data_IF_633422229463
#
_entry.id   IF_633422229463
#
_cell.length_a   1.000
_cell.length_b   1.000
_cell.length_c   1.000
_cell.angle_alpha   90.00
_cell.angle_beta   90.00
_cell.angle_gamma   90.00
#
_symmetry.space_group_name_H-M   'P 1'
#
loop_
_entity.id
_entity.type
_entity.pdbx_description
1 polymer ?
#
# COMPACT_ATOMS: atom_id res chain seq x y z
N UNK A 1 -13.21 -44.17 71.66
CA UNK A 1 -13.82 -45.46 72.18
C UNK A 1 -15.02 -46.40 71.14
N UNK A 2 -14.36 -47.45 70.04
CA UNK A 2 -15.36 -48.68 69.65
C UNK A 2 -16.25 -47.84 68.27
N UNK A 3 -16.25 -48.37 66.83
CA UNK A 3 -16.37 -49.99 66.37
C UNK A 3 -17.99 -49.39 65.75
N UNK A 4 -18.46 -50.10 64.88
CA UNK A 4 -17.78 -51.09 63.94
C UNK A 4 -18.67 -51.29 62.59
N UNK A 5 -18.02 -51.29 61.16
CA UNK A 5 -18.05 -52.07 60.09
C UNK A 5 -19.10 -52.41 59.76
N UNK A 6 -19.14 -52.18 58.17
CA UNK A 6 -19.32 -53.39 57.46
C UNK A 6 -18.66 -54.04 56.08
N UNK A 7 -17.85 -54.60 55.66
CA UNK A 7 -17.28 -54.56 54.55
C UNK A 7 -17.55 -55.61 53.64
N UNK A 8 -17.81 -55.72 52.19
CA UNK A 8 -17.89 -56.88 51.34
C UNK A 8 -16.76 -56.74 49.98
N UNK A 9 -15.82 -57.24 49.51
CA UNK A 9 -15.03 -57.47 48.57
C UNK A 9 -15.49 -56.91 47.26
N UNK A 10 -14.16 -56.37 46.40
CA UNK A 10 -14.57 -56.67 44.93
C UNK A 10 -12.70 -56.37 44.42
N UNK A 11 -11.84 -56.61 44.09
CA UNK A 11 -11.36 -57.06 43.43
C UNK A 11 -10.32 -55.73 42.29
N UNK A 12 -9.33 -55.25 42.58
CA UNK A 12 -8.27 -54.51 41.44
C UNK A 12 -7.67 -55.70 40.85
N UNK A 13 -7.33 -55.69 39.63
CA UNK A 13 -6.10 -54.54 38.90
C UNK A 13 -6.29 -54.32 37.84
N UNK A 14 -5.07 -53.35 37.00
CA UNK A 14 -4.07 -52.90 36.52
C UNK A 14 -4.55 -52.07 35.74
N UNK A 15 -3.92 -51.56 35.67
CA UNK A 15 -2.98 -50.09 34.58
C UNK A 15 -2.62 -51.00 34.03
N UNK A 16 -2.41 -50.64 32.42
CA UNK A 16 -1.13 -50.76 31.86
C UNK A 16 -0.62 -49.43 30.94
N UNK A 17 0.58 -49.20 30.32
CA UNK A 17 1.49 -48.11 30.13
C UNK A 17 0.89 -48.11 28.57
N UNK A 18 0.73 -46.51 28.24
CA UNK A 18 0.45 -45.88 26.98
C UNK A 18 2.02 -45.86 26.01
N UNK A 19 2.31 -47.03 25.47
CA UNK A 19 3.10 -47.21 24.43
C UNK A 19 2.65 -46.80 22.89
N UNK A 20 2.19 -45.94 22.36
CA UNK A 20 1.66 -44.90 21.48
C UNK A 20 3.24 -45.41 20.48
N UNK A 21 3.08 -46.91 19.40
CA UNK A 21 3.83 -46.78 17.94
C UNK A 21 2.87 -46.27 17.33
N UNK A 22 3.72 -45.53 16.31
CA UNK A 22 3.53 -44.79 15.59
C UNK A 22 2.63 -46.50 14.31
N UNK A 23 1.83 -46.27 13.67
CA UNK A 23 1.26 -47.60 12.51
C UNK A 23 2.71 -46.74 11.38
N UNK A 24 3.58 -47.89 11.11
CA UNK A 24 3.80 -48.14 10.10
C UNK A 24 2.95 -47.80 8.40
N UNK A 25 2.63 -47.84 7.58
CA UNK A 25 1.60 -47.66 6.93
C UNK A 25 1.58 -49.22 5.96
N UNK A 26 1.23 -49.85 6.66
CA UNK A 26 0.56 -51.39 5.80
C UNK A 26 -0.45 -50.61 4.85
N UNK A 27 -0.23 -50.77 3.54
CA UNK A 27 -1.51 -50.03 2.85
C UNK A 27 -2.28 -51.29 2.93
N UNK A 28 -3.81 -51.14 2.53
CA UNK A 28 -4.71 -52.18 2.88
C UNK A 28 -4.53 -52.73 1.54
N UNK A 29 -4.87 -54.33 1.05
CA UNK A 29 -4.77 -54.50 0.44
C UNK A 29 -5.66 -54.63 -1.28
N UNK A 30 -7.08 -54.12 -0.16
CA UNK A 30 -8.32 -53.61 -0.72
C UNK A 30 -8.06 -52.52 -1.37
N UNK A 31 -6.79 -51.03 -1.17
CA UNK A 31 -6.78 -50.23 -2.01
C UNK A 31 -5.79 -50.46 -3.11
N UNK A 32 -4.96 -51.94 -3.12
CA UNK A 32 -3.79 -52.07 -4.38
C UNK A 32 -4.99 -52.83 -5.12
N UNK A 33 -5.55 -53.60 -4.56
CA UNK A 33 -6.42 -54.00 -5.89
C UNK A 33 -7.24 -52.88 -6.36
N UNK A 34 -7.98 -52.38 -5.70
CA UNK A 34 -9.07 -51.38 -6.92
C UNK A 34 -8.39 -50.09 -7.63
N UNK A 35 -6.94 -50.15 -6.60
CA UNK A 35 -5.82 -49.25 -7.86
C UNK A 35 -5.73 -49.90 -9.02
N UNK A 36 -5.05 -51.65 -9.19
CA UNK A 36 -4.80 -52.10 -10.11
C UNK A 36 -6.30 -52.48 -11.17
N UNK A 37 -7.64 -52.10 -10.70
CA UNK A 37 -8.69 -52.51 -11.64
C UNK A 37 -8.94 -50.97 -12.57
N UNK A 38 -8.32 -50.26 -11.58
CA UNK A 38 -8.83 -48.62 -12.54
C UNK A 38 -7.44 -48.79 -13.21
N UNK A 39 -6.68 -48.65 -13.34
CA UNK A 39 -4.82 -49.45 -14.23
C UNK A 39 -5.55 -49.79 -15.48
N UNK A 40 -6.36 -50.85 -15.27
CA UNK A 40 -6.48 -52.15 -16.27
C UNK A 40 -7.49 -51.38 -17.06
N UNK A 41 -8.50 -50.97 -16.57
CA UNK A 41 -10.07 -49.91 -17.19
C UNK A 41 -9.45 -48.78 -17.77
N UNK A 42 -8.32 -48.22 -17.73
CA UNK A 42 -7.81 -46.89 -18.52
C UNK A 42 -6.36 -47.92 -19.82
N UNK A 43 -6.49 -48.86 -19.63
CA UNK A 43 -5.03 -49.36 -20.59
C UNK A 43 -4.10 -49.02 -20.73
N UNK A 44 -3.65 -48.51 -19.11
CA UNK A 44 -2.33 -47.96 -19.23
C UNK A 44 -1.52 -48.81 -18.19
N UNK A 45 -0.18 -49.07 -17.94
CA UNK A 45 0.99 -50.13 -17.49
C UNK A 45 1.11 -48.77 -16.27
N UNK A 46 1.91 -49.71 -15.41
CA UNK A 46 2.20 -49.08 -13.98
C UNK A 46 3.38 -48.29 -14.59
N UNK A 47 4.49 -48.67 -15.56
CA UNK A 47 5.40 -48.30 -16.48
C UNK A 47 5.25 -46.66 -17.51
N UNK A 48 3.87 -46.55 -17.74
CA UNK A 48 3.17 -45.64 -17.93
C UNK A 48 2.90 -44.66 -17.19
N UNK A 49 2.43 -44.83 -16.29
CA UNK A 49 1.66 -44.29 -15.23
C UNK A 49 3.29 -43.75 -14.56
N UNK A 50 3.97 -44.60 -14.69
CA UNK A 50 5.73 -44.03 -13.98
C UNK A 50 6.38 -42.94 -15.15
N UNK A 51 5.97 -43.23 -15.53
CA UNK A 51 6.66 -42.52 -17.07
C UNK A 51 5.92 -41.47 -17.23
N UNK A 52 4.72 -41.59 -17.06
CA UNK A 52 3.51 -39.47 -17.00
C UNK A 52 3.72 -38.84 -15.87
N UNK A 53 4.30 -40.25 -14.80
CA UNK A 53 4.92 -39.19 -13.33
C UNK A 53 6.14 -38.85 -13.40
N UNK A 54 7.06 -39.10 -14.52
CA UNK A 54 8.27 -38.57 -14.59
C UNK A 54 8.37 -37.52 -15.58
N UNK A 55 7.68 -37.34 -16.29
CA UNK A 55 7.39 -35.91 -17.62
C UNK A 55 7.01 -35.23 -16.31
N UNK A 56 6.74 -35.02 -15.32
CA UNK A 56 6.43 -33.72 -14.40
C UNK A 56 7.61 -32.82 -15.36
N UNK A 57 6.78 -31.43 -15.53
CA UNK A 57 7.54 -30.01 -15.86
C UNK A 57 8.79 -29.64 -15.35
N UNK A 58 9.74 -29.60 -15.63
CA UNK A 58 10.69 -29.21 -15.23
C UNK A 58 10.75 -27.84 -14.61
N UNK A 59 10.99 -27.66 -13.14
CA UNK A 59 10.78 -26.91 -12.36
C UNK A 59 11.99 -26.13 -12.81
N UNK A 60 11.59 -24.70 -13.47
CA UNK A 60 13.10 -24.32 -13.05
C UNK A 60 13.39 -23.65 -11.65
N UNK A 61 14.47 -23.00 -12.24
CA UNK A 61 15.25 -22.62 -10.68
C UNK A 61 15.24 -21.00 -10.85
N UNK A 62 15.32 -20.37 -9.32
CA UNK A 62 14.57 -19.01 -8.97
C UNK A 62 15.48 -18.41 -10.15
N UNK A 63 16.91 -18.61 -10.64
CA UNK A 63 17.64 -17.56 -11.10
C UNK A 63 17.28 -17.20 -12.53
N UNK A 64 16.45 -18.71 -13.38
CA UNK A 64 15.61 -18.52 -14.67
C UNK A 64 14.44 -18.27 -14.30
N UNK A 65 13.76 -18.06 -13.65
CA UNK A 65 12.27 -17.95 -13.00
C UNK A 65 12.22 -16.16 -12.53
N UNK A 66 12.98 -16.09 -11.73
CA UNK A 66 12.73 -14.49 -11.34
C UNK A 66 12.29 -13.65 -12.49
N UNK A 67 13.36 -13.30 -13.89
CA UNK A 67 13.05 -12.70 -14.80
C UNK A 67 11.92 -12.91 -15.96
N UNK A 68 11.69 -13.87 -15.69
CA UNK A 68 10.53 -14.00 -16.69
C UNK A 68 9.49 -13.52 -15.86
N UNK A 69 9.41 -13.66 -14.39
CA UNK A 69 8.03 -12.76 -13.80
C UNK A 69 8.28 -11.57 -13.12
N UNK A 70 9.91 -10.98 -13.66
CA UNK A 70 10.10 -9.93 -13.25
C UNK A 70 9.51 -8.85 -14.69
N UNK A 71 9.65 -9.49 -15.74
CA UNK A 71 9.10 -8.82 -17.15
C UNK A 71 7.76 -8.96 -17.70
N UNK A 72 6.89 -10.26 -16.83
CA UNK A 72 5.37 -10.04 -16.44
C UNK A 72 4.99 -9.37 -16.01
N UNK A 73 5.23 -8.69 -14.59
CA UNK A 73 4.92 -7.98 -14.01
C UNK A 73 4.95 -6.37 -14.64
N UNK A 74 3.67 -5.47 -14.30
CA UNK A 74 3.73 -4.51 -14.61
C UNK A 74 4.69 -3.27 -14.00
N UNK A 75 5.27 -2.36 -14.93
CA UNK A 75 6.79 -1.89 -14.93
C UNK A 75 6.14 -0.83 -13.72
N UNK A 76 6.25 -0.98 -12.45
CA UNK A 76 5.87 -0.28 -10.95
C UNK A 76 6.94 -0.61 -10.10
N UNK A 77 6.89 0.90 -8.96
CA UNK A 77 7.73 0.66 -7.88
C UNK A 77 7.81 -0.52 -7.09
N UNK A 78 6.50 -1.77 -6.92
CA UNK A 78 6.00 -2.76 -6.15
C UNK A 78 6.86 -4.03 -6.56
N UNK A 79 7.12 -3.86 -8.11
CA UNK A 79 7.95 -5.01 -8.88
C UNK A 79 9.44 -4.68 -8.73
N UNK A 80 9.82 -3.41 -8.82
CA UNK A 80 11.24 -3.51 -7.92
C UNK A 80 11.69 -3.57 -6.90
N UNK A 81 10.67 -3.28 -5.73
CA UNK A 81 10.73 -3.70 -4.50
C UNK A 81 10.50 -5.15 -4.23
N UNK A 82 9.76 -6.27 -5.13
CA UNK A 82 9.84 -7.45 -4.97
C UNK A 82 11.67 -7.79 -5.46
N UNK A 83 11.60 -7.35 -6.99
CA UNK A 83 13.40 -7.63 -6.78
C UNK A 83 14.62 -7.06 -6.00
N UNK A 84 13.73 -6.61 -5.11
CA UNK A 84 15.16 -6.34 -3.78
C UNK A 84 15.25 -7.15 -3.15
N UNK A 85 14.13 -7.70 -2.94
CA UNK A 85 14.38 -9.59 -2.54
C UNK A 85 14.34 -10.62 -2.67
N UNK A 86 13.69 -10.42 -4.08
CA UNK A 86 14.18 -11.87 -4.79
C UNK A 86 15.63 -11.89 -5.39
N UNK A 87 16.39 -11.27 -5.48
CA UNK A 87 17.58 -11.05 -5.96
C UNK A 87 18.53 -11.95 -4.20
N UNK A 88 17.76 -12.11 -3.22
CA UNK A 88 18.38 -12.77 -1.73
C UNK A 88 17.79 -14.46 -2.14
N UNK A 89 16.99 -14.40 -2.71
CA UNK A 89 16.87 -15.73 -2.90
C UNK A 89 18.03 -16.92 -3.74
N UNK A 90 18.41 -18.54 -3.84
CA UNK A 90 19.33 -18.75 -4.62
C UNK A 90 19.03 -18.66 -5.65
N UNK A 91 19.89 -18.76 -6.64
CA UNK A 91 19.73 -18.46 -7.76
C UNK A 91 19.73 -20.14 -8.50
N UNK A 92 20.07 -21.07 -7.49
CA UNK A 92 20.10 -22.63 -8.52
C UNK A 92 19.67 -23.06 -8.12
N UNK A 93 18.61 -22.65 -7.41
CA UNK A 93 17.67 -23.78 -6.24
C UNK A 93 16.57 -24.35 -7.42
N UNK A 94 15.96 -24.70 -6.91
CA UNK A 94 14.35 -25.06 -8.32
C UNK A 94 13.66 -24.35 -7.00
N UNK A 95 12.05 -24.18 -8.06
CA UNK A 95 11.37 -23.78 -7.01
C UNK A 95 10.71 -24.48 -6.31
N UNK A 96 10.65 -25.83 -6.47
CA UNK A 96 9.96 -26.97 -5.36
C UNK A 96 10.98 -27.46 -4.55
N UNK A 97 12.03 -26.87 -4.37
CA UNK A 97 13.31 -27.50 -3.14
C UNK A 97 13.06 -26.59 -2.09
N UNK A 98 12.79 -25.64 -1.78
CA UNK A 98 13.06 -24.41 -0.50
C UNK A 98 11.91 -25.28 0.11
N UNK A 99 11.99 -25.36 1.76
CA UNK A 99 11.41 -25.65 2.54
C UNK A 99 11.40 -24.47 3.46
N UNK A 100 9.84 -23.88 3.99
CA UNK A 100 9.39 -23.27 4.89
C UNK A 100 10.13 -22.52 5.56
N UNK A 101 11.07 -23.37 6.68
CA UNK A 101 12.03 -23.17 7.18
C UNK A 101 13.30 -22.47 6.68
N UNK A 102 13.90 -22.64 5.99
CA UNK A 102 14.66 -21.75 4.63
C UNK A 102 14.20 -20.54 4.41
N UNK A 103 13.28 -20.23 3.95
CA UNK A 103 12.54 -19.20 3.59
C UNK A 103 12.90 -18.13 4.92
N UNK A 104 12.11 -19.01 5.67
CA UNK A 104 11.80 -18.04 7.24
C UNK A 104 13.64 -17.22 7.67
N UNK A 105 13.77 -18.65 7.59
CA UNK A 105 15.46 -17.84 7.82
C UNK A 105 16.17 -16.79 7.14
N UNK A 106 15.63 -16.64 5.68
CA UNK A 106 15.73 -15.72 4.50
C UNK A 106 15.61 -14.54 4.84
N UNK A 107 14.32 -14.25 5.10
CA UNK A 107 13.39 -13.58 5.68
C UNK A 107 13.43 -12.55 7.35
N UNK A 108 14.42 -13.31 8.27
CA UNK A 108 14.57 -12.85 9.30
C UNK A 108 16.63 -11.82 8.99
N UNK A 109 16.97 -12.79 7.96
CA UNK A 109 18.38 -12.47 7.63
C UNK A 109 18.01 -11.04 6.99
N UNK A 110 16.56 -10.87 5.65
CA UNK A 110 16.54 -9.68 5.29
C UNK A 110 16.35 -8.51 6.17
N UNK A 111 15.70 -9.04 7.76
CA UNK A 111 15.36 -8.74 8.50
C UNK A 111 16.05 -7.63 9.35
N UNK A 112 17.27 -8.36 9.82
CA UNK A 112 18.04 -7.86 10.57
C UNK A 112 19.22 -6.98 9.78
N UNK A 113 19.84 -7.12 8.48
CA UNK A 113 20.30 -7.00 7.37
C UNK A 113 19.54 -5.49 6.84
N UNK A 114 18.68 -5.12 7.31
CA UNK A 114 17.71 -3.77 7.27
C UNK A 114 18.36 -2.59 7.18
N UNK A 115 17.96 -1.90 6.71
CA UNK A 115 18.77 -0.03 6.74
C UNK A 115 17.34 0.35 8.17
N UNK A 116 18.30 0.92 8.80
CA UNK A 116 17.50 1.24 10.06
C UNK A 116 17.33 2.79 10.07
N UNK A 117 15.93 3.39 10.16
CA UNK A 117 15.25 4.47 9.74
C UNK A 117 14.68 5.27 11.35
N UNK A 118 14.80 6.30 10.87
CA UNK A 118 13.68 6.73 11.79
C UNK A 118 11.87 6.31 12.58
N UNK A 119 11.55 5.76 11.13
CA UNK A 119 10.76 5.12 10.77
C UNK A 119 10.12 3.70 10.64
N UNK A 120 11.56 3.53 10.95
CA UNK A 120 12.00 1.72 11.49
C UNK A 120 10.79 0.95 12.79
N UNK A 121 10.26 0.17 12.53
CA UNK A 121 9.22 -0.34 13.19
C UNK A 121 9.95 -1.90 13.82
N UNK A 122 11.01 -2.14 13.81
CA UNK A 122 11.90 -3.50 13.92
C UNK A 122 11.43 -4.43 12.78
N UNK A 123 11.46 -3.60 11.65
CA UNK A 123 11.72 -4.29 10.51
C UNK A 123 10.58 -5.43 10.37
N UNK A 124 9.00 -5.12 10.39
CA UNK A 124 8.13 -5.59 9.92
C UNK A 124 7.65 -5.53 8.46
N UNK A 125 7.71 -4.38 8.01
CA UNK A 125 7.79 -3.99 6.63
C UNK A 125 8.98 -4.77 5.75
N UNK A 126 10.30 -5.14 6.02
CA UNK A 126 10.90 -5.59 5.36
C UNK A 126 10.71 -7.23 5.25
N UNK A 127 9.94 -7.87 6.46
CA UNK A 127 9.30 -8.92 6.57
C UNK A 127 8.03 -9.27 5.70
N UNK A 128 6.94 -8.03 5.67
CA UNK A 128 6.02 -8.23 5.10
C UNK A 128 6.31 -7.95 3.76
N UNK A 129 7.10 -7.22 3.09
CA UNK A 129 7.21 -7.45 1.82
C UNK A 129 8.18 -8.41 0.80
N UNK A 130 8.99 -8.91 2.07
CA UNK A 130 9.89 -10.06 1.38
C UNK A 130 8.82 -11.31 1.20
N UNK A 131 7.63 -11.82 2.41
CA UNK A 131 6.47 -12.53 2.05
C UNK A 131 5.75 -12.28 0.81
N UNK A 132 5.11 -11.27 0.96
CA UNK A 132 4.10 -11.00 -0.66
C UNK A 132 5.39 -11.31 -1.44
N UNK A 133 6.38 -10.56 -1.60
CA UNK A 133 7.20 -11.04 -2.86
C UNK A 133 7.53 -12.53 -3.41
N UNK A 134 7.78 -13.45 -2.36
CA UNK A 134 7.52 -14.73 -2.26
C UNK A 134 6.15 -14.95 -2.80
N UNK A 135 5.00 -14.71 -2.39
CA UNK A 135 3.87 -14.94 -2.73
C UNK A 135 3.40 -14.24 -4.09
N UNK A 136 4.01 -13.38 -4.51
CA UNK A 136 3.89 -12.96 -6.31
C UNK A 136 4.14 -14.33 -6.56
N UNK A 137 6.16 -14.37 -6.79
CA UNK A 137 6.22 -15.22 -7.42
C UNK A 137 5.82 -16.47 -7.53
N UNK A 138 5.86 -17.37 -6.35
CA UNK A 138 4.94 -18.58 -6.37
C UNK A 138 3.65 -18.70 -6.61
N UNK A 139 2.53 -17.29 -6.85
CA UNK A 139 1.83 -16.74 -7.91
C UNK A 139 1.68 -17.57 -9.22
N UNK A 140 2.73 -16.52 -9.73
CA UNK A 140 2.67 -17.04 -11.00
C UNK A 140 3.53 -18.63 -11.45
N UNK A 141 4.37 -19.29 -10.69
CA UNK A 141 4.62 -20.63 -10.89
C UNK A 141 3.70 -21.71 -10.65
N UNK A 142 2.83 -21.45 -9.75
CA UNK A 142 1.24 -21.91 -9.82
C UNK A 142 0.44 -21.70 -10.66
N UNK A 143 0.30 -20.72 -11.82
CA UNK A 143 -0.20 -20.18 -12.51
C UNK A 143 0.16 -20.82 -14.17
N UNK A 144 1.51 -20.88 -13.94
CA UNK A 144 2.12 -21.40 -14.59
C UNK A 144 2.29 -23.02 -14.91
N UNK A 145 1.74 -23.51 -13.67
CA UNK A 145 1.66 -24.97 -13.13
C UNK A 145 3.38 -25.64 -12.78
N UNK A 146 4.17 -25.54 -12.81
CA UNK A 146 5.56 -25.59 -12.26
C UNK A 146 5.33 -26.05 -10.38
N UNK A 147 4.45 -25.66 -10.16
CA UNK A 147 4.33 -26.00 -8.58
C UNK A 147 2.61 -26.12 -8.19
N UNK A 148 1.87 -27.26 -7.67
CA UNK A 148 0.83 -27.40 -7.51
C UNK A 148 0.49 -26.05 -6.15
N UNK A 149 -0.88 -25.59 -5.50
CA UNK A 149 -1.20 -25.06 -4.46
C UNK A 149 -1.10 -25.42 -3.20
N UNK A 150 -0.71 -26.46 -2.91
CA UNK A 150 -0.17 -27.35 -1.98
C UNK A 150 0.95 -27.64 -1.64
N UNK A 151 1.96 -27.46 -2.54
CA UNK A 151 3.19 -27.64 -2.66
C UNK A 151 4.02 -26.28 -2.50
N UNK A 152 3.28 -25.13 -2.65
CA UNK A 152 3.49 -23.64 -2.05
C UNK A 152 4.14 -23.18 -0.61
N UNK A 153 5.14 -23.21 -0.76
CA UNK A 153 5.55 -22.66 0.64
C UNK A 153 5.96 -21.51 1.16
N UNK A 154 5.20 -20.76 -0.12
CA UNK A 154 5.13 -19.22 0.52
C UNK A 154 3.88 -18.67 1.35
N UNK A 155 2.93 -19.90 1.21
CA UNK A 155 1.39 -19.74 1.53
C UNK A 155 1.35 -20.16 3.17
N UNK A 156 2.28 -20.61 3.55
CA UNK A 156 2.57 -21.01 5.20
C UNK A 156 3.02 -20.12 5.77
N UNK A 157 4.08 -18.82 5.34
CA UNK A 157 4.74 -17.38 5.62
C UNK A 157 3.76 -16.67 6.78
N UNK A 158 3.55 -16.34 7.37
CA UNK A 158 2.67 -15.13 8.41
C UNK A 158 3.08 -13.90 8.29
N UNK A 159 2.90 -13.00 7.67
CA UNK A 159 2.97 -11.97 7.85
C UNK A 159 3.22 -11.44 9.36
N UNK A 160 4.41 -10.41 9.69
CA UNK A 160 3.73 -9.72 10.97
C UNK A 160 1.84 -9.08 11.27
N UNK A 161 2.17 -8.90 12.32
CA UNK A 161 0.55 -8.10 12.59
C UNK A 161 1.20 -6.66 12.59
N UNK A 162 0.63 -6.32 11.57
CA UNK A 162 0.32 -4.47 11.48
C UNK A 162 0.28 -3.68 12.78
N UNK A 163 1.62 -2.99 13.05
CA UNK A 163 1.61 -2.15 14.29
C UNK A 163 0.40 -0.93 13.85
N UNK A 164 0.19 -0.74 14.92
CA UNK A 164 -0.90 0.75 14.75
C UNK A 164 -0.35 2.13 14.47
N UNK A 165 -1.34 2.79 13.29
CA UNK A 165 0.00 3.91 12.95
C UNK A 165 0.51 4.72 14.52
N UNK A 166 1.53 5.42 14.43
CA UNK A 166 1.50 6.83 15.47
C UNK A 166 1.15 8.17 15.22
N UNK A 167 0.78 8.18 13.51
CA UNK A 167 -0.11 9.49 13.16
C UNK A 167 -1.29 9.80 14.12
N UNK A 168 -1.25 11.00 14.04
CA UNK A 168 -2.35 11.88 15.00
C UNK A 168 -2.64 12.87 14.00
N UNK A 169 -3.84 13.57 14.37
CA UNK A 169 -4.20 14.77 13.70
C UNK A 169 -2.89 16.06 14.52
N UNK A 170 -2.46 16.75 13.51
CA UNK A 170 -1.56 17.82 14.30
C UNK A 170 -2.42 19.01 14.84
N UNK A 171 -1.95 19.21 16.55
CA UNK A 171 -2.15 20.14 17.10
C UNK A 171 -2.45 21.97 16.38
N UNK A 172 -3.49 22.64 16.24
CA UNK A 172 -3.12 23.86 15.67
C UNK A 172 -1.68 24.74 15.48
N UNK A 173 -1.40 24.76 17.17
CA UNK A 173 -0.53 25.76 16.98
C UNK A 173 0.79 24.79 16.15
N UNK A 174 0.71 23.56 16.56
CA UNK A 174 1.93 23.19 15.53
C UNK A 174 1.97 23.10 14.12
N UNK A 175 0.56 23.21 13.62
CA UNK A 175 0.36 23.26 12.23
C UNK A 175 1.21 24.80 11.90
N UNK A 176 0.45 25.41 12.73
CA UNK A 176 1.20 27.48 12.55
C UNK A 176 2.36 27.22 12.62
N UNK A 177 3.46 26.38 13.31
CA UNK A 177 4.62 26.46 13.60
C UNK A 177 5.66 26.15 12.20
N UNK A 178 4.87 24.72 11.84
CA UNK A 178 5.65 24.04 10.60
C UNK A 178 4.94 25.08 9.00
N UNK A 179 3.85 25.70 9.49
CA UNK A 179 4.14 26.54 7.96
C UNK A 179 4.38 28.06 8.47
N UNK A 180 4.73 28.34 9.65
CA UNK A 180 5.56 29.32 9.87
C UNK A 180 7.13 29.19 9.18
N UNK A 181 7.89 28.32 9.86
CA UNK A 181 9.14 27.45 9.49
C UNK A 181 9.04 27.37 7.82
N UNK A 182 8.25 26.76 7.32
CA UNK A 182 8.13 27.02 5.61
C UNK A 182 8.54 28.30 5.14
N UNK A 183 7.30 29.36 5.66
CA UNK A 183 7.48 30.34 5.14
C UNK A 183 8.87 31.51 5.35
N UNK A 184 9.18 31.18 6.40
CA UNK A 184 10.63 32.09 6.76
C UNK A 184 11.75 31.63 6.35
N UNK A 185 11.36 30.20 5.69
CA UNK A 185 12.82 29.60 5.42
C UNK A 185 13.59 28.82 3.87
N UNK A 186 14.78 28.86 3.66
CA UNK A 186 14.94 28.24 2.06
C UNK A 186 15.13 29.13 1.00
N UNK A 187 14.82 28.17 -0.18
CA UNK A 187 15.03 29.09 -1.80
C UNK A 187 13.93 29.34 -2.17
N UNK A 188 12.57 28.88 -1.79
CA UNK A 188 11.72 29.18 -2.73
C UNK A 188 10.15 29.07 -1.32
N UNK A 189 10.37 29.88 -0.47
CA UNK A 189 9.32 29.97 0.42
C UNK A 189 8.13 30.17 0.16
N UNK A 190 7.65 30.83 -1.40
CA UNK A 190 6.18 30.74 -1.99
C UNK A 190 5.52 29.67 -2.00
N UNK A 191 6.69 28.68 -2.57
CA UNK A 191 6.71 27.41 -3.59
C UNK A 191 6.25 26.15 -2.09
N UNK A 192 6.92 26.37 -1.27
CA UNK A 192 6.48 25.70 0.05
C UNK A 192 5.53 25.69 0.91
N UNK A 193 5.08 27.12 1.01
CA UNK A 193 3.84 27.39 1.80
C UNK A 193 2.97 26.82 0.80
N UNK A 194 2.95 27.09 -0.18
CA UNK A 194 1.80 26.30 -1.68
C UNK A 194 1.77 25.04 -1.45
N UNK A 195 2.98 24.34 -1.32
CA UNK A 195 2.74 22.78 -0.91
C UNK A 195 2.18 22.51 -0.09
N UNK A 196 2.40 22.96 1.09
CA UNK A 196 2.08 22.57 2.60
C UNK A 196 0.18 22.77 2.44
N UNK A 197 -0.31 24.49 1.79
CA UNK A 197 -1.33 24.18 1.80
C UNK A 197 -2.31 23.43 1.10
N UNK A 198 -1.91 23.08 -0.37
CA UNK A 198 -2.40 22.27 -0.93
C UNK A 198 -2.60 21.02 -0.50
N UNK A 199 -1.44 20.05 0.42
CA UNK A 199 -1.78 19.68 0.97
C UNK A 199 -2.95 19.17 2.28
N UNK A 200 -2.75 20.30 2.84
CA UNK A 200 -3.58 20.46 3.99
C UNK A 200 -5.25 21.22 3.22
N UNK A 201 -5.58 21.41 2.08
CA UNK A 201 -6.44 21.35 1.78
C UNK A 201 -7.23 20.20 1.40
N UNK A 202 -6.11 19.45 0.58
CA UNK A 202 -7.03 17.93 -0.44
C UNK A 202 -6.95 17.46 0.24
N UNK A 203 -6.25 17.07 0.91
CA UNK A 203 -5.50 15.70 1.38
C UNK A 203 -4.25 14.76 0.18
N UNK A 204 -4.40 15.67 -0.39
CA UNK A 204 -3.87 14.12 -1.16
C UNK A 204 -2.51 13.94 -0.82
N UNK A 205 -2.30 12.55 -1.65
CA UNK A 205 -1.10 11.99 -1.88
C UNK A 205 -0.13 12.59 -2.39
N UNK A 206 1.17 12.58 -2.01
CA UNK A 206 2.34 13.63 -2.71
C UNK A 206 2.56 13.08 -4.25
N UNK A 207 1.83 12.00 -4.47
CA UNK A 207 1.92 11.75 -6.31
C UNK A 207 1.26 12.17 -6.82
N UNK A 208 -0.09 12.24 -6.04
CA UNK A 208 -1.41 13.38 -6.63
C UNK A 208 -0.74 14.68 -7.10
N UNK A 209 -0.15 15.39 -6.15
CA UNK A 209 0.38 16.39 -6.13
C UNK A 209 1.49 16.75 -7.38
N UNK A 210 2.24 15.73 -7.45
CA UNK A 210 3.43 15.60 -8.46
C UNK A 210 2.83 15.58 -9.76
N UNK A 211 1.23 15.22 -9.45
CA UNK A 211 1.36 14.40 -11.06
C UNK A 211 0.20 16.07 -11.51
N UNK A 212 -0.17 16.71 -10.89
CA UNK A 212 -1.04 17.74 -11.44
C UNK A 212 -0.35 18.39 -12.96
N UNK A 213 -0.69 18.78 -13.64
CA UNK A 213 -0.81 19.54 -14.82
C UNK A 213 -1.48 20.16 -14.89
N UNK A 214 -1.55 21.72 -15.98
CA UNK A 214 -2.34 22.67 -15.85
C UNK A 214 -3.37 22.28 -16.52
N UNK A 215 -3.88 21.70 -17.24
CA UNK A 215 -5.14 20.54 -17.92
C UNK A 215 -6.09 20.14 -16.50
N UNK A 216 -5.65 19.65 -15.27
CA UNK A 216 -5.80 19.77 -14.52
C UNK A 216 -6.76 20.18 -13.69
N UNK A 217 -6.21 21.51 -13.97
CA UNK A 217 -7.19 22.60 -13.19
C UNK A 217 -8.72 22.92 -13.61
N UNK A 218 -10.08 23.09 -12.76
CA UNK A 218 -10.78 24.11 -13.16
C UNK A 218 -11.11 24.82 -12.61
N UNK A 219 -10.44 26.03 -13.11
CA UNK A 219 -10.83 27.15 -12.65
C UNK A 219 -12.31 27.66 -11.94
N UNK A 220 -13.02 27.34 -13.06
CA UNK A 220 -14.89 27.91 -12.65
C UNK A 220 -15.27 26.98 -11.37
N UNK A 221 -14.86 26.00 -11.44
CA UNK A 221 -15.86 24.95 -9.90
C UNK A 221 -15.01 25.00 -9.16
N UNK A 222 -13.29 25.66 -9.32
CA UNK A 222 -12.65 25.24 -7.95
C UNK A 222 -12.05 24.24 -7.88
N UNK A 223 -11.91 23.34 -8.93
CA UNK A 223 -11.56 21.76 -8.76
C UNK A 223 -10.08 21.19 -9.30
N UNK A 224 -9.41 20.73 -8.82
CA UNK A 224 -8.07 19.72 -9.42
C UNK A 224 -8.27 18.22 -9.66
N UNK A 225 -8.17 17.48 -10.58
CA UNK A 225 -8.11 16.68 -10.98
C UNK A 225 -6.59 15.74 -10.51
N UNK A 226 -6.87 14.96 -9.19
CA UNK A 226 -5.94 14.23 -8.77
C UNK A 226 -5.61 12.98 -9.12
N UNK A 227 -4.72 12.54 -9.56
CA UNK A 227 -4.53 11.22 -10.35
C UNK A 227 -3.42 10.57 -9.48
N UNK A 228 -3.59 9.42 -8.51
CA UNK A 228 -3.33 8.57 -7.42
C UNK A 228 -2.83 7.48 -8.00
N UNK A 229 -1.74 6.72 -7.13
CA UNK A 229 -1.44 5.32 -7.27
C UNK A 229 -3.11 4.37 -7.70
N UNK A 230 -2.79 3.36 -8.03
CA UNK A 230 -4.12 2.59 -8.52
C UNK A 230 -5.01 2.95 -9.78
N UNK A 231 -4.36 4.03 -10.55
CA UNK A 231 -6.03 4.93 -11.70
C UNK A 231 -6.99 5.15 -11.42
N UNK A 232 -6.42 5.48 -9.97
CA UNK A 232 -7.71 6.30 -9.29
C UNK A 232 -7.63 8.02 -9.39
N UNK A 233 -8.36 8.53 -10.18
CA UNK A 233 -8.42 9.84 -10.96
C UNK A 233 -10.20 9.90 -10.11
N UNK A 234 -9.64 11.77 -9.37
CA UNK A 234 -10.95 12.09 -8.90
C UNK A 234 -10.76 13.82 -8.43
N UNK A 235 -12.03 14.05 -8.94
CA UNK A 235 -11.61 16.01 -8.62
C UNK A 235 -11.71 15.99 -7.26
N UNK A 236 -11.08 17.06 -6.86
CA UNK A 236 -11.18 17.29 -5.73
C UNK A 236 -11.48 18.91 -5.23
N UNK A 237 -11.93 19.71 -4.66
CA UNK A 237 -12.31 21.17 -4.30
C UNK A 237 -10.99 21.35 -3.99
N UNK A 238 -10.77 22.78 -4.81
CA UNK A 238 -9.43 23.15 -3.47
C UNK A 238 -9.91 24.79 -3.22
N UNK A 239 -9.80 26.01 -2.34
CA UNK A 239 -10.19 27.01 -2.38
C UNK A 239 -9.92 28.10 -3.69
N UNK A 240 -11.09 28.78 -3.95
CA UNK A 240 -10.56 30.09 -4.89
C UNK A 240 -8.88 30.69 -5.00
N UNK A 241 -8.69 30.88 -4.11
CA UNK A 241 -7.23 31.36 -3.38
C UNK A 241 -5.84 30.66 -3.75
N UNK A 242 -6.71 29.30 -3.28
CA UNK A 242 -5.78 28.34 -3.73
C UNK A 242 -4.93 27.72 -5.09
N UNK A 243 -6.85 28.22 -6.17
CA UNK A 243 -6.83 27.84 -7.24
C UNK A 243 -5.77 28.95 -7.95
N UNK A 244 -6.13 30.26 -7.90
CA UNK A 244 -5.69 31.34 -8.28
C UNK A 244 -3.95 31.46 -8.04
N UNK A 245 -3.69 30.89 -6.54
CA UNK A 245 -2.05 30.48 -6.07
C UNK A 245 -1.54 29.57 -7.17
N UNK A 246 -2.12 28.76 -6.96
CA UNK A 246 -1.37 27.49 -8.43
C UNK A 246 -1.68 27.59 -9.64
N UNK A 247 -2.34 28.53 -10.30
CA UNK A 247 -2.08 28.98 -11.82
C UNK A 247 -0.77 30.07 -12.25
N UNK A 248 -0.80 31.05 -10.98
CA UNK A 248 -0.05 32.05 -11.04
C UNK A 248 1.77 31.82 -10.82
N UNK A 249 1.87 30.60 -9.94
CA UNK A 249 2.87 29.68 -9.47
C UNK A 249 3.09 29.05 -11.00
N UNK A 250 2.31 28.44 -11.71
CA UNK A 250 2.46 28.09 -13.20
C UNK A 250 2.89 29.13 -13.90
N UNK A 251 2.44 30.00 -14.00
CA UNK A 251 2.79 31.45 -15.74
C UNK A 251 3.85 31.73 -15.29
N UNK A 252 4.12 31.99 -14.02
CA UNK A 252 5.41 32.69 -13.27
C UNK A 252 6.10 31.71 -13.97
N UNK A 253 6.40 30.55 -13.72
CA UNK A 253 7.57 29.57 -13.74
C UNK A 253 7.66 28.79 -14.99
N UNK A 254 6.61 28.71 -15.69
CA UNK A 254 7.02 27.91 -17.14
C UNK A 254 7.62 28.82 -18.30
N UNK A 255 7.80 30.09 -18.15
CA UNK A 255 8.59 31.35 -19.01
C UNK A 255 10.22 30.86 -18.91
N UNK A 256 10.09 30.18 -17.76
CA UNK A 256 11.71 29.98 -17.43
C UNK A 256 12.12 28.60 -18.28
N UNK A 257 10.84 27.79 -18.69
CA UNK A 257 11.49 26.41 -19.16
C UNK A 257 11.82 26.16 -20.53
N UNK A 258 13.03 25.74 -20.60
CA UNK A 258 13.27 25.16 -22.01
C UNK A 258 12.84 24.50 -22.68
N UNK A 259 11.92 24.71 -23.69
CA UNK A 259 11.09 23.52 -24.58
C UNK A 259 11.83 22.95 -24.85
N UNK A 260 13.19 22.64 -25.44
CA UNK A 260 14.30 22.11 -25.84
C UNK A 260 14.96 20.63 -25.05
N UNK A 261 14.69 21.43 -23.17
CA UNK A 261 15.46 20.32 -22.81
C UNK A 261 15.26 18.87 -22.40
N UNK A 262 15.79 18.06 -22.46
CA UNK A 262 15.43 16.54 -22.25
C UNK A 262 16.08 16.22 -20.69
N UNK A 263 16.71 16.93 -19.85
CA UNK A 263 17.14 16.19 -18.89
C UNK A 263 17.41 17.84 -17.80
N UNK A 264 17.28 16.73 -16.65
CA UNK A 264 17.41 17.77 -15.49
C UNK A 264 18.60 18.17 -14.92
N UNK A 265 18.50 19.27 -14.48
CA UNK A 265 20.05 19.62 -13.38
C UNK A 265 21.22 18.70 -13.01
N UNK A 266 20.45 17.29 -12.37
CA UNK A 266 21.29 16.03 -12.39
C UNK A 266 21.58 15.36 -13.10
N UNK A 267 21.45 16.06 -14.91
CA UNK A 267 22.05 15.07 -15.54
C UNK A 267 20.77 13.95 -16.45
N UNK A 268 19.59 13.12 -15.43
CA UNK A 268 18.39 12.48 -15.50
C UNK A 268 17.81 12.92 -16.42
N UNK A 269 16.85 12.12 -17.49
CA UNK A 269 16.38 12.55 -18.55
C UNK A 269 14.71 13.02 -17.80
N UNK A 270 14.40 14.05 -18.52
CA UNK A 270 13.40 14.53 -17.93
C UNK A 270 11.97 13.45 -19.03
N UNK A 271 11.10 12.71 -18.23
CA UNK A 271 9.82 12.08 -18.72
C UNK A 271 9.29 13.13 -19.64
N UNK A 272 8.32 12.78 -20.42
CA UNK A 272 7.14 13.30 -20.94
C UNK A 272 5.91 14.10 -19.70
N UNK A 273 6.05 13.05 -19.62
CA UNK A 273 4.48 13.58 -18.46
C UNK A 273 5.13 14.74 -16.91
N UNK A 274 7.10 14.41 -17.03
CA UNK A 274 7.57 15.22 -15.68
C UNK A 274 7.49 16.36 -16.55
N UNK A 275 7.52 16.68 -17.78
CA UNK A 275 7.46 18.28 -18.45
C UNK A 275 6.33 19.15 -18.78
N UNK A 276 5.37 17.80 -18.55
CA UNK A 276 3.90 18.61 -18.16
C UNK A 276 3.47 18.90 -16.73
N UNK A 277 3.68 18.82 -15.83
CA UNK A 277 3.73 19.00 -14.61
C UNK A 277 3.10 20.21 -14.42
N UNK A 278 2.28 20.85 -13.08
CA UNK A 278 2.10 22.06 -12.62
C UNK A 278 3.12 22.87 -11.96
N UNK A 279 3.53 22.20 -10.71
CA UNK A 279 4.37 22.04 -9.74
C UNK A 279 5.84 22.44 -10.37
N UNK A 280 6.27 23.64 -10.40
CA UNK A 280 8.11 24.05 -11.09
C UNK A 280 8.35 25.00 -9.86
N UNK A 281 10.04 24.79 -10.18
CA UNK A 281 11.00 25.50 -9.68
C UNK A 281 10.89 26.54 -10.24
N UNK A 282 11.77 27.95 -9.53
CA UNK A 282 11.98 28.71 -10.31
C UNK A 282 12.35 29.17 -11.31
N UNK A 283 13.58 27.90 -12.18
CA UNK A 283 14.15 27.72 -13.36
C UNK A 283 13.27 27.03 -14.02
N UNK A 284 11.65 27.33 -14.01
CA UNK A 284 10.84 26.36 -14.91
C UNK A 284 10.79 24.49 -14.58
N UNK A 285 12.06 24.32 -14.17
CA UNK A 285 12.12 23.17 -14.17
C UNK A 285 10.80 22.24 -13.23
N UNK A 286 10.27 20.91 -13.72
CA UNK A 286 9.01 20.32 -13.02
C UNK A 286 9.66 19.66 -11.66
N UNK A 287 8.95 20.28 -10.53
CA UNK A 287 9.12 19.75 -8.86
C UNK A 287 9.79 18.76 -9.25
N UNK A 288 10.42 17.84 -8.17
CA UNK A 288 10.59 16.41 -8.18
C UNK A 288 10.17 15.92 -6.46
N UNK A 289 9.73 14.97 -5.98
CA UNK A 289 9.90 14.46 -4.88
C UNK A 289 11.22 14.44 -3.98
N UNK A 290 12.43 15.50 -4.17
CA UNK A 290 13.00 15.68 -3.70
C UNK A 290 12.99 17.23 -2.79
N UNK A 291 12.07 18.02 -3.24
CA UNK A 291 11.35 19.52 -2.82
C UNK A 291 10.78 19.02 -1.39
N UNK A 292 10.06 17.88 -1.18
CA UNK A 292 9.16 17.46 0.10
C UNK A 292 10.09 17.13 1.03
N UNK A 293 11.46 16.14 0.97
CA UNK A 293 12.21 15.89 1.53
C UNK A 293 12.92 16.73 1.98
N UNK A 294 13.51 18.00 1.27
CA UNK A 294 14.51 19.12 1.47
C UNK A 294 13.74 19.95 2.65
N UNK A 295 12.10 20.18 2.53
CA UNK A 295 11.05 21.01 3.04
C UNK A 295 10.90 20.06 4.50
N UNK A 296 10.62 18.75 4.66
CA UNK A 296 10.72 18.77 5.75
C UNK A 296 11.95 17.98 6.55
N UNK A 297 12.83 18.10 6.04
CA UNK A 297 14.21 18.20 6.59
C UNK A 297 14.76 19.55 7.45
N UNK A 298 14.27 20.28 6.52
CA UNK A 298 14.39 22.29 7.36
C UNK A 298 13.55 22.26 7.79
N UNK A 299 12.14 22.06 7.94
CA UNK A 299 11.20 22.63 8.70
C UNK A 299 11.09 21.53 9.94
N UNK A 300 12.14 20.61 10.11
CA UNK A 300 12.66 19.73 11.71
C UNK A 300 13.82 20.08 11.83
N UNK A 301 14.31 21.12 11.61
CA UNK A 301 15.79 21.69 12.41
C UNK A 301 15.52 22.64 13.06
N UNK A 302 13.68 23.48 12.34
CA UNK A 302 13.51 25.02 13.18
C UNK A 302 12.23 24.03 14.17
N UNK A 303 11.47 23.27 13.99
CA UNK A 303 10.54 22.69 14.89
C UNK A 303 11.35 21.54 15.26
N UNK A 304 11.61 21.60 16.22
CA UNK A 304 11.89 20.04 16.96
C UNK A 304 10.79 18.57 17.38
N UNK A 305 9.62 19.08 17.10
CA UNK A 305 8.41 17.97 17.34
C UNK A 305 8.35 17.70 16.14
N UNK A 306 8.99 18.24 14.69
CA UNK A 306 8.81 17.23 13.59
C UNK A 306 9.62 16.19 13.28
N UNK A 307 10.98 16.83 13.65
CA UNK A 307 11.90 15.77 13.75
C UNK A 307 11.69 14.70 14.71
N UNK A 308 11.35 15.23 15.56
CA UNK A 308 11.49 13.83 16.46
C UNK A 308 10.45 13.01 16.29
N UNK A 309 9.04 13.66 15.97
CA UNK A 309 7.61 12.89 15.57
C UNK A 309 8.03 11.89 14.00
N UNK A 310 8.88 12.30 13.25
CA UNK A 310 8.40 12.41 11.88
C UNK A 310 7.75 12.90 11.10
N UNK A 311 7.09 13.38 11.24
CA UNK A 311 5.92 14.89 10.72
C UNK A 311 6.91 14.62 9.47
N UNK A 312 5.61 14.56 8.40
CA UNK A 312 5.87 14.53 7.02
C UNK A 312 4.62 15.13 6.12
N UNK A 313 4.25 15.33 4.98
CA UNK A 313 3.33 15.55 3.98
C UNK A 313 2.26 14.67 4.62
N UNK A 314 2.53 13.29 5.01
CA UNK A 314 1.20 12.03 5.42
C UNK A 314 0.46 12.68 6.24
N UNK A 315 1.22 13.23 7.67
CA UNK A 315 0.44 13.91 8.72
C UNK A 315 -0.39 14.80 8.81
N UNK A 316 -0.09 15.53 7.50
CA UNK A 316 -1.37 17.08 6.71
C UNK A 316 -2.43 15.78 6.30
N UNK A 317 -2.16 15.06 5.28
CA UNK A 317 -3.40 14.12 4.91
C UNK A 317 -4.70 13.92 5.98
N UNK A 318 -3.37 12.99 7.07
CA UNK A 318 -4.17 12.81 8.49
C UNK A 318 -4.98 13.83 9.24
N UNK A 319 -4.76 14.67 9.06
CA UNK A 319 -4.41 15.58 10.07
C UNK A 319 -6.38 16.38 9.51
N UNK A 320 -5.92 17.08 7.91
CA UNK A 320 -7.18 17.41 6.85
C UNK A 320 -8.24 16.14 7.28
N UNK A 321 -8.18 14.32 7.13
CA UNK A 321 -9.04 13.71 6.98
C UNK A 321 -9.77 13.40 8.40
N UNK A 322 -9.05 13.37 9.23
CA UNK A 322 -9.64 13.28 10.66
C UNK A 322 -10.50 14.52 11.59
N UNK A 323 -9.95 15.82 10.67
CA UNK A 323 -11.24 16.93 11.07
C UNK A 323 -11.90 16.32 10.35
N UNK A 324 -12.37 16.26 8.99
CA UNK A 324 -13.48 16.42 8.02
C UNK A 324 -13.99 14.98 8.68
N UNK A 325 -13.70 14.10 8.99
CA UNK A 325 -14.41 12.96 9.67
C UNK A 325 -15.28 13.16 11.32
N UNK A 326 -14.45 14.31 11.72
CA UNK A 326 -15.09 14.26 13.14
C UNK A 326 -16.22 15.52 12.81
N UNK A 327 -16.28 16.53 11.60
CA UNK A 327 -17.48 17.41 11.41
C UNK A 327 -18.13 17.03 10.43
N UNK A 328 -18.02 16.32 9.58
CA UNK A 328 -18.68 15.79 7.84
C UNK A 328 -18.91 14.44 8.56
N UNK A 329 -18.34 13.54 9.02
CA UNK A 329 -18.70 12.26 8.95
C UNK A 329 -17.72 11.32 8.07
N UNK A 330 -17.92 9.84 8.26
CA UNK A 330 -17.35 8.91 7.89
C UNK A 330 -17.35 8.76 6.61
N UNK A 331 -18.05 9.26 5.56
CA UNK A 331 -18.68 9.27 4.47
C UNK A 331 -18.19 10.42 3.40
N UNK A 332 -17.77 11.70 4.07
CA UNK A 332 -17.66 12.79 3.46
C UNK A 332 -16.40 12.74 3.51
N UNK A 333 -15.46 11.76 4.79
CA UNK A 333 -13.85 11.73 4.94
C UNK A 333 -13.42 10.68 4.08
N UNK A 334 -14.12 9.76 3.53
CA UNK A 334 -13.21 8.95 2.35
C UNK A 334 -13.91 9.35 1.64
N UNK A 335 -14.51 10.40 0.83
CA UNK A 335 -15.10 10.58 -0.26
C UNK A 335 -13.80 11.89 -0.73
N UNK A 336 -13.26 12.82 0.46
CA UNK A 336 -12.41 13.31 0.58
C UNK A 336 -11.05 12.92 0.49
N UNK A 337 -10.79 11.56 0.95
CA UNK A 337 -9.60 11.27 0.67
C UNK A 337 -9.50 10.21 -0.44
N UNK A 338 -10.03 10.27 -1.69
CA UNK A 338 -10.23 9.39 -2.72
C UNK A 338 -10.35 7.99 -2.74
N UNK A 339 -10.40 7.74 -1.79
CA UNK A 339 -11.00 5.75 -1.90
C UNK A 339 -12.30 5.72 -2.65
N UNK A 340 -11.86 5.32 -3.65
CA UNK A 340 -12.86 5.03 -5.11
C UNK A 340 -13.68 3.23 -3.99
N UNK A 341 -15.05 3.85 -4.19
CA UNK A 341 -15.41 2.55 -3.78
C UNK A 341 -15.47 1.52 -4.86
N UNK A 342 -14.75 0.43 -5.04
CA UNK A 342 -14.77 -0.98 -5.51
C UNK A 342 -15.72 -1.66 -4.84
N UNK A 343 -16.40 -1.63 -5.61
CA UNK A 343 -17.70 -2.66 -5.37
C UNK A 343 -17.92 -2.99 -3.83
N UNK A 344 -18.24 -2.10 -2.93
CA UNK A 344 -18.51 -2.29 -1.65
C UNK A 344 -20.26 -4.02 -1.89
N UNK A 345 -19.95 -4.85 -1.84
CA UNK A 345 -20.93 -5.80 -1.91
C UNK A 345 -21.93 -5.87 -1.02
N UNK A 346 -22.36 -4.83 -0.55
CA UNK A 346 -23.79 -4.58 0.40
C UNK A 346 -24.64 -3.18 -0.40
N UNK A 347 -26.28 -3.64 -0.35
CA UNK A 347 -26.65 -2.77 -1.26
C UNK A 347 -27.04 -1.24 -0.19
N UNK A 348 -27.06 -1.50 0.72
CA UNK A 348 -27.08 -0.51 1.78
C UNK A 348 -25.55 0.73 2.07
N UNK A 349 -24.98 0.68 1.13
CA UNK A 349 -23.85 1.13 0.64
C UNK A 349 -23.39 2.17 -0.53
N UNK A 350 -24.82 2.50 -1.07
CA UNK A 350 -24.82 3.33 -2.03
C UNK A 350 -25.66 4.97 -1.86
N UNK A 351 -26.52 3.66 -0.81
CA UNK A 351 -27.14 5.31 0.03
C UNK A 351 -26.26 5.89 0.74
N UNK A 352 -25.16 5.75 0.89
CA UNK A 352 -24.20 6.72 1.65
C UNK A 352 -23.35 7.47 1.36
N UNK A 353 -23.38 7.42 -0.07
CA UNK A 353 -22.22 8.20 -0.74
C UNK A 353 -22.11 9.90 -0.56
N UNK A 354 -21.15 10.19 0.24
CA UNK A 354 -21.08 11.66 -0.18
C UNK A 354 -20.80 12.42 -1.18
N UNK A 355 -21.26 13.33 -1.81
CA UNK A 355 -20.86 14.17 -3.11
C UNK A 355 -19.58 14.80 -3.18
N UNK A 356 -19.35 15.79 -4.59
CA UNK A 356 -18.33 16.50 -4.60
C UNK A 356 -18.74 17.79 -3.56
N UNK A 357 -20.22 18.32 -3.49
CA UNK A 357 -20.68 19.31 -2.72
C UNK A 357 -20.47 19.17 -1.14
N UNK A 358 -20.62 17.92 -0.63
CA UNK A 358 -20.71 17.98 0.78
C UNK A 358 -18.94 18.08 0.92
N UNK A 359 -17.73 17.46 0.16
CA UNK A 359 -17.07 17.51 0.00
C UNK A 359 -16.53 19.50 0.21
N UNK A 360 -16.77 19.98 -0.96
CA UNK A 360 -16.77 21.30 -0.87
C UNK A 360 -17.09 21.66 0.31
N UNK A 361 -18.26 21.70 0.91
CA UNK A 361 -18.59 21.98 2.21
C UNK A 361 -17.51 21.72 3.43
N UNK A 362 -17.30 20.73 3.71
CA UNK A 362 -16.39 20.39 4.12
C UNK A 362 -14.74 21.34 4.39
N UNK A 363 -14.62 21.25 2.98
CA UNK A 363 -13.17 22.76 2.28
C UNK A 363 -13.68 23.78 3.11
N UNK A 364 -14.94 24.41 2.40
CA UNK A 364 -15.11 25.82 2.90
C UNK A 364 -15.29 25.92 4.35
N UNK A 365 -16.16 24.83 5.15
CA UNK A 365 -16.01 25.00 6.69
C UNK A 365 -14.51 25.03 6.94
N UNK A 366 -13.39 24.22 6.63
CA UNK A 366 -11.99 24.08 7.44
C UNK A 366 -11.73 25.43 6.84
N UNK A 367 -11.71 25.88 6.04
CA UNK A 367 -10.73 27.31 5.49
C UNK A 367 -11.52 28.63 5.31
N UNK A 368 -12.89 28.50 6.03
CA UNK A 368 -13.37 29.73 5.95
C UNK A 368 -13.57 30.72 4.91
N UNK A 369 -12.65 29.96 3.09
CA UNK A 369 -13.06 30.47 1.82
C UNK A 369 -14.49 29.94 1.22
N UNK A 370 -15.36 30.48 0.92
CA UNK A 370 -16.50 30.30 0.21
C UNK A 370 -15.91 29.38 -0.78
N UNK A 371 -16.78 28.61 -1.37
CA UNK A 371 -16.37 27.28 -2.78
C UNK A 371 -17.77 27.64 -3.16
N UNK A 372 -17.57 27.54 -4.92
CA UNK A 372 -18.71 27.68 -5.96
C UNK A 372 -19.46 26.16 -5.49
N UNK A 373 -19.33 25.40 -5.21
CA UNK A 373 -19.81 23.87 -5.00
C UNK A 373 -20.74 23.34 -3.88
N UNK A 374 -20.00 24.50 -2.58
CA UNK A 374 -20.45 24.20 -1.52
C UNK A 374 -21.83 24.78 -1.56
N UNK A 375 -23.12 23.79 -0.70
CA UNK A 375 -24.19 24.69 -1.00
C UNK A 375 -24.46 26.18 0.42
N UNK A 376 -24.65 26.80 -0.16
CA UNK A 376 -25.12 27.99 0.41
C UNK A 376 -26.38 27.28 1.30
N UNK A 377 -26.20 27.42 3.18
CA UNK A 377 -26.88 27.00 4.15
C UNK A 377 -28.22 26.88 3.82
N UNK A 378 -28.65 28.04 2.90
CA UNK A 378 -29.93 28.44 3.33
C UNK A 378 -30.75 27.90 1.50
N UNK A 379 -30.37 27.22 0.70
CA UNK A 379 -30.94 26.31 -0.22
C UNK A 379 -31.57 25.21 -0.10
N UNK A 380 -32.06 24.82 0.96
CA UNK A 380 -32.37 23.30 0.89
C UNK A 380 -33.88 23.24 0.75
N UNK A 381 -34.42 22.82 -0.51
CA UNK A 381 -35.35 22.17 -0.81
C UNK A 381 -36.93 22.95 0.11
N UNK A 382 -36.97 23.75 0.10
CA UNK A 382 -38.11 24.71 0.70
C UNK A 382 -38.95 25.31 -0.63
N UNK A 383 -37.81 25.85 -1.56
CA UNK A 383 -37.82 27.26 -2.69
C UNK A 383 -37.89 26.63 -3.73
N UNK A 384 -38.00 25.07 -3.67
CA UNK A 384 -38.32 24.70 -5.18
C UNK A 384 -40.61 24.92 -5.83
N UNK A 385 -41.14 25.21 -4.83
CA UNK A 385 -42.51 25.37 -5.22
C UNK A 385 -43.16 26.79 -4.34
N UNK A 386 -42.69 27.81 -4.98
CA UNK A 386 -42.93 29.16 -4.78
C UNK A 386 -43.15 30.33 -6.27
#
# INVERSE_FOLDING_TARGET
>A
MSSALARHHGRSPAQQPWHRRCPVTVQSTGNIEAAMLLIDRLGVSIDDLRSAAIEKPHVPTFGEYIPVVYNAMPATATRDTYMSYWTKLWPDKRLDEPTVTELKTLIEEARQNRRICRSDRGGQYAVEHFVNALRCLYRFAIDDRYITKEEDPSARLEPPKPLPSNRRALPGELLAAVNHAAAEGGNDPALDTLLLRLHTETACRLGGALALRPEDLDPTQSLILLREKGQKERWQPVTPTLMTALQNQYAERIAYFDPGRTTAINGRPLTIDARQRLLRYRNGLPMSKRRYQILWERIGGAVPAVATHGISTHWLRHTTLRWVERNFGHSVAKAYAGHANQHSRGATTIYTRAGIEEVAEALAAMTGEPHPLASDPGLSWHQADR
#
